data_IF_087673900927
#
_entry.id   IF_087673900927
#
_cell.length_a   1.000
_cell.length_b   1.000
_cell.length_c   1.000
_cell.angle_alpha   90.00
_cell.angle_beta   90.00
_cell.angle_gamma   90.00
#
_symmetry.space_group_name_H-M   'P 1'
#
loop_
_entity.id
_entity.type
_entity.pdbx_description
1 polymer ?
#
# COMPACT_ATOMS: atom_id res chain seq x y z
N UNK A 1 -18.58 -16.82 11.61
CA UNK A 1 -17.25 -16.16 11.61
C UNK A 1 -16.95 -15.32 12.19
N UNK A 2 -15.43 -14.88 13.37
CA UNK A 2 -15.36 -14.03 13.45
C UNK A 2 -14.93 -13.01 12.46
N UNK A 3 -15.56 -12.25 11.95
CA UNK A 3 -14.74 -11.24 11.36
C UNK A 3 -13.57 -10.31 11.75
N UNK A 4 -12.31 -10.29 11.83
CA UNK A 4 -11.96 -9.42 12.58
C UNK A 4 -11.41 -8.24 11.48
N UNK A 5 -11.94 -6.72 12.40
CA UNK A 5 -12.25 -5.72 12.09
C UNK A 5 -11.00 -5.28 11.78
N UNK A 6 -10.36 -4.97 10.69
CA UNK A 6 -9.00 -3.75 10.49
C UNK A 6 -10.01 -2.43 10.24
N UNK A 7 -8.66 -1.83 10.82
CA UNK A 7 -9.06 -0.26 10.25
C UNK A 7 -8.63 0.59 9.42
N UNK A 8 -9.20 -0.67 8.26
CA UNK A 8 -8.46 -1.08 6.55
C UNK A 8 -10.00 -0.85 5.81
N UNK A 9 -9.72 0.37 4.94
CA UNK A 9 -10.60 0.46 3.93
C UNK A 9 -10.51 -0.39 2.63
N UNK A 10 -11.37 -0.89 2.56
CA UNK A 10 -11.20 -1.56 0.97
C UNK A 10 -11.18 -0.85 -0.32
N UNK A 11 -10.67 -1.46 -1.16
CA UNK A 11 -10.54 -0.14 -2.19
C UNK A 11 -12.16 0.11 -3.16
N UNK A 12 -12.87 -0.86 -3.05
CA UNK A 12 -14.62 -1.10 -3.62
C UNK A 12 -15.53 0.04 -2.74
N UNK A 13 -15.21 -0.09 -1.24
CA UNK A 13 -15.65 1.10 -0.57
C UNK A 13 -14.84 2.09 0.29
N UNK A 14 -14.02 2.40 -1.02
CA UNK A 14 -13.43 4.00 -0.63
C UNK A 14 -13.83 5.00 -1.75
N UNK A 15 -13.94 6.07 -1.22
CA UNK A 15 -14.17 7.26 -2.51
C UNK A 15 -12.52 8.02 -2.60
N UNK A 16 -11.82 7.39 -1.65
CA UNK A 16 -10.24 8.29 -1.53
C UNK A 16 -9.33 7.94 -2.01
N UNK A 17 -9.48 6.38 -2.90
CA UNK A 17 -8.20 5.55 -3.25
C UNK A 17 -8.49 4.13 -3.67
N UNK A 18 -8.41 4.03 -4.70
CA UNK A 18 -8.08 2.44 -5.67
C UNK A 18 -7.32 1.53 -4.68
N UNK A 19 -7.31 0.99 -3.77
CA UNK A 19 -6.51 0.54 -3.41
C UNK A 19 -6.88 0.56 -1.71
N UNK A 20 -6.59 -0.84 -1.09
CA UNK A 20 -6.70 -0.99 0.10
C UNK A 20 -6.04 -0.02 1.28
N UNK A 21 -6.54 0.92 2.18
CA UNK A 21 -5.96 1.94 2.77
C UNK A 21 -6.28 1.93 4.09
N UNK A 22 -5.68 2.38 5.30
CA UNK A 22 -6.13 2.96 6.48
C UNK A 22 -7.09 3.72 6.33
N UNK A 23 -7.63 3.57 7.33
CA UNK A 23 -9.40 4.24 7.70
C UNK A 23 -8.79 5.75 7.78
N UNK A 24 -9.20 6.70 7.14
CA UNK A 24 -8.89 8.13 7.60
C UNK A 24 -7.34 8.85 6.68
N UNK A 25 -6.84 7.85 6.14
CA UNK A 25 -5.43 8.30 5.84
C UNK A 25 -5.24 7.79 3.96
N UNK A 26 -4.43 8.15 3.20
CA UNK A 26 -4.22 7.83 2.30
C UNK A 26 -3.43 6.68 2.07
N UNK A 27 -2.59 6.64 3.40
CA UNK A 27 -1.56 5.60 3.02
C UNK A 27 -2.04 3.86 2.60
N UNK A 28 -1.82 3.46 1.84
CA UNK A 28 -2.03 2.07 1.34
C UNK A 28 -1.53 1.17 2.08
N UNK A 29 -2.07 -0.38 2.18
CA UNK A 29 -1.49 -1.24 2.91
C UNK A 29 -0.08 -1.51 2.12
N UNK A 30 -0.21 -2.03 0.57
CA UNK A 30 0.73 -1.87 -0.30
C UNK A 30 2.17 -1.44 -0.18
N UNK A 31 2.07 0.29 0.17
CA UNK A 31 2.82 1.10 0.50
C UNK A 31 3.51 0.56 2.25
N UNK A 32 2.79 0.39 2.84
CA UNK A 32 3.08 0.11 4.27
C UNK A 32 3.83 -1.07 4.11
N UNK A 33 3.52 -2.05 3.56
CA UNK A 33 4.52 -3.51 3.03
C UNK A 33 5.40 -3.16 2.90
N UNK A 34 5.63 -2.31 1.54
CA UNK A 34 6.57 -1.82 0.91
C UNK A 34 7.87 -1.26 1.22
N UNK A 35 7.04 -0.11 2.74
CA UNK A 35 7.99 0.42 3.77
C UNK A 35 8.41 -0.30 4.67
N UNK A 36 7.80 -1.29 5.45
CA UNK A 36 8.28 -2.26 6.51
C UNK A 36 9.07 -3.14 6.03
N UNK A 37 8.69 -3.98 5.14
CA UNK A 37 9.72 -5.27 4.58
C UNK A 37 10.50 -5.53 3.58
N UNK A 38 10.12 -4.46 2.39
CA UNK A 38 10.98 -4.64 1.41
C UNK A 38 11.80 -3.41 1.43
N UNK A 39 12.13 -2.40 2.48
CA UNK A 39 12.81 -1.47 2.98
C UNK A 39 13.06 -1.30 4.14
N UNK A 40 13.19 -2.04 4.99
CA UNK A 40 13.07 -2.40 6.13
C UNK A 40 12.70 -1.07 7.14
N UNK A 41 12.45 -0.74 6.96
CA UNK A 41 11.70 0.90 7.64
C UNK A 41 11.38 0.39 8.80
N UNK A 42 11.36 1.01 9.86
CA UNK A 42 10.70 0.86 11.67
C UNK A 42 9.32 1.08 11.38
N UNK A 43 8.58 -0.09 12.17
CA UNK A 43 7.26 0.48 11.52
C UNK A 43 6.39 2.05 12.68
N UNK A 44 7.62 2.04 13.44
CA UNK A 44 7.00 3.76 14.54
C UNK A 44 7.34 4.39 13.35
N UNK A 45 8.47 4.48 12.05
CA UNK A 45 9.23 5.65 11.57
C UNK A 45 7.96 5.52 10.38
N UNK A 46 7.28 4.97 10.31
CA UNK A 46 6.19 4.75 9.03
C UNK A 46 4.90 5.64 10.29
N UNK A 47 4.63 4.83 11.40
CA UNK A 47 3.73 5.79 11.71
C UNK A 47 3.80 7.57 11.99
N UNK A 48 5.04 7.84 12.26
CA UNK A 48 5.12 8.73 12.73
C UNK A 48 5.18 9.54 11.47
N UNK A 49 5.94 9.42 10.30
CA UNK A 49 6.07 9.93 9.38
C UNK A 49 4.49 10.29 8.38
N UNK A 50 3.65 9.27 8.86
CA UNK A 50 2.00 9.81 7.97
C UNK A 50 1.51 9.78 8.91
N UNK A 51 1.47 9.90 10.46
CA UNK A 51 0.90 10.53 11.31
C UNK A 51 -0.62 10.05 11.74
N UNK A 52 -0.22 8.50 11.58
CA UNK A 52 -1.18 7.38 12.13
C UNK A 52 -0.92 6.95 13.05
N UNK A 53 -1.50 5.45 13.67
CA UNK A 53 -1.59 5.15 14.80
C UNK A 53 -0.14 3.50 14.37
N UNK A 54 0.63 3.24 15.21
CA UNK A 54 1.20 2.20 15.14
C UNK A 54 0.72 1.14 14.84
N UNK A 55 -0.53 0.71 15.59
CA UNK A 55 -1.65 -0.58 15.10
C UNK A 55 -1.96 -0.71 14.02
N UNK A 56 -2.29 0.78 13.69
CA UNK A 56 -3.25 1.28 11.91
C UNK A 56 -1.94 0.40 10.94
N UNK A 57 -0.80 1.13 11.14
CA UNK A 57 0.89 0.08 10.47
C UNK A 57 0.46 -1.49 10.83
N UNK A 58 0.68 -2.32 11.76
CA UNK A 58 0.40 -3.30 11.89
C UNK A 58 -1.05 -4.20 11.65
N UNK A 59 -1.99 -3.61 11.57
CA UNK A 59 -3.34 -4.16 11.04
C UNK A 59 -2.94 -4.02 9.76
N UNK A 60 -2.13 -2.89 9.00
CA UNK A 60 -2.44 -3.12 7.55
C UNK A 60 -0.91 -4.19 6.84
N UNK A 61 0.10 -4.43 7.52
CA UNK A 61 0.78 -5.06 7.52
C UNK A 61 -0.32 -7.04 7.45
N UNK A 62 -0.86 -7.18 8.46
CA UNK A 62 -1.80 -8.16 8.97
C UNK A 62 -2.99 -8.25 7.63
N UNK A 63 -3.38 -7.66 7.05
CA UNK A 63 -3.76 -7.41 5.69
C UNK A 63 -3.31 -7.63 4.98
N UNK A 64 -2.64 -7.21 4.58
CA UNK A 64 -1.43 -7.47 3.19
C UNK A 64 -1.27 -9.44 3.49
N UNK A 65 -0.65 -9.80 4.45
CA UNK A 65 -0.75 -11.22 4.21
C UNK A 65 -2.16 -12.26 4.67
N UNK A 66 -3.16 -11.80 5.04
CA UNK A 66 -4.20 -12.55 5.09
C UNK A 66 -4.70 -11.98 3.70
N UNK A 67 -4.76 -11.49 2.67
CA UNK A 67 -5.04 -11.01 1.54
C UNK A 67 -4.38 -11.39 0.18
N UNK A 68 -3.42 -12.08 0.29
CA UNK A 68 -2.79 -12.19 -1.13
C UNK A 68 -3.27 -12.00 -2.11
N UNK A 69 -3.92 -12.55 -2.43
CA UNK A 69 -5.22 -12.08 -3.85
C UNK A 69 -5.11 -10.63 -4.58
N UNK A 70 -5.68 -10.37 -3.74
CA UNK A 70 -6.42 -8.83 -3.79
C UNK A 70 -4.66 -8.12 -3.51
N UNK A 71 -3.58 -8.31 -2.98
CA UNK A 71 -2.85 -7.39 -3.39
C UNK A 71 -1.70 -7.93 -4.21
N UNK A 72 -1.66 -9.02 -4.97
CA UNK A 72 -1.46 -9.69 -6.21
C UNK A 72 -1.87 -8.44 -7.00
N UNK A 73 -3.22 -8.25 -7.22
CA UNK A 73 -3.81 -7.43 -8.21
C UNK A 73 -3.42 -6.06 -8.06
N UNK A 74 -3.38 -5.34 -6.62
CA UNK A 74 -2.59 -3.97 -6.67
C UNK A 74 -1.19 -4.34 -7.23
N UNK A 75 -0.49 -5.33 -6.71
CA UNK A 75 1.11 -4.91 -7.69
C UNK A 75 1.10 -4.71 -9.05
N UNK A 76 0.12 -6.02 -9.82
CA UNK A 76 -0.15 -6.13 -11.07
C UNK A 76 -0.51 -4.79 -11.95
N UNK A 77 -1.65 -3.90 -10.74
CA UNK A 77 -2.12 -2.56 -11.53
C UNK A 77 -0.82 -1.60 -11.11
N UNK A 78 0.05 -1.25 -10.65
CA UNK A 78 1.09 -0.46 -10.22
C UNK A 78 2.02 -1.42 -11.14
N UNK A 79 2.66 -2.44 -12.01
CA UNK A 79 3.18 -2.88 -12.77
C UNK A 79 3.07 -2.55 -14.03
N UNK A 80 1.28 -2.33 -14.37
CA UNK A 80 0.88 -2.34 -15.62
C UNK A 80 0.96 -0.32 -15.55
N UNK A 81 0.41 0.32 -14.90
CA UNK A 81 0.62 1.92 -14.96
C UNK A 81 2.22 2.19 -15.13
N UNK A 82 3.44 1.52 -14.28
CA UNK A 82 4.66 1.65 -14.82
C UNK A 82 5.04 1.35 -16.00
N UNK A 83 4.86 0.20 -16.88
CA UNK A 83 5.16 0.14 -17.91
C UNK A 83 4.29 0.88 -18.74
N UNK A 84 3.38 1.11 -18.42
CA UNK A 84 2.44 2.31 -19.71
C UNK A 84 3.65 4.02 -19.54
N UNK A 85 3.72 3.95 -18.54
CA UNK A 85 4.26 5.33 -18.14
C UNK A 85 5.93 5.19 -19.17
N UNK A 86 6.70 4.51 -18.63
CA UNK A 86 7.57 4.35 -19.40
C UNK A 86 7.61 4.19 -20.95
N UNK A 87 6.85 3.51 -21.66
CA UNK A 87 6.20 3.65 -22.59
C UNK A 87 5.98 4.66 -23.41
N UNK A 88 4.84 5.27 -22.45
CA UNK A 88 4.47 6.73 -23.09
C UNK A 88 5.68 7.96 -22.56
N UNK A 89 6.77 7.68 -22.29
CA UNK A 89 7.53 8.76 -21.89
C UNK A 89 8.85 8.80 -22.73
N UNK A 90 9.07 10.16 -23.37
CA UNK A 90 10.53 10.34 -24.26
C UNK A 90 11.59 10.25 -23.35
N UNK A 91 11.37 10.55 -22.06
CA UNK A 91 12.57 10.75 -20.88
C UNK A 91 13.00 9.41 -20.35
N UNK A 92 14.64 9.32 -21.23
CA UNK A 92 15.27 8.93 -20.89
C UNK A 92 16.22 9.45 -19.52
N UNK A 93 16.09 8.26 -18.40
CA UNK A 93 17.59 8.97 -17.52
C UNK A 93 18.59 8.75 -17.81
N UNK A 94 19.14 10.18 -17.52
CA UNK A 94 20.76 10.37 -18.22
C UNK A 94 21.52 9.10 -18.04
N UNK A 95 22.19 8.92 -18.73
CA UNK A 95 23.82 7.80 -18.70
C UNK A 95 24.78 8.42 -17.79
N UNK A 96 24.35 7.95 -16.56
CA UNK A 96 25.31 7.86 -15.42
C UNK A 96 26.87 7.59 -15.82
#
# INVERSE_FOLDING_TARGET
MATQQYRIVAAEDSEIHGEPHIEGSRVTVQDVHARVEKRGLAPERVAERYNVDIADIYEALAYYHNNPEEMRRVEQRHERAAAEARARSSLAPPDN
#
